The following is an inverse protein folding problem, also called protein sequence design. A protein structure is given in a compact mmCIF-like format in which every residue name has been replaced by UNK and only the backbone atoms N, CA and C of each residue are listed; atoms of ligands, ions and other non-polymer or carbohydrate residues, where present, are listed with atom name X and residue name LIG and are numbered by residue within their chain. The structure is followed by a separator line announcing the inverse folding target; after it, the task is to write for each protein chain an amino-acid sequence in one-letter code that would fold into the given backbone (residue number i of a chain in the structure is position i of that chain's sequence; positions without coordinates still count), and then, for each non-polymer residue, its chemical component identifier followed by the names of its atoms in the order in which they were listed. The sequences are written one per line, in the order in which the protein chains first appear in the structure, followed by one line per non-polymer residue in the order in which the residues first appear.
data_IF_839767159820
#
_entry.id   IF_839767159820
#
_cell.length_a   1.000
_cell.length_b   1.000
_cell.length_c   1.000
_cell.angle_alpha   90.00
_cell.angle_beta   90.00
_cell.angle_gamma   90.00
#
_symmetry.space_group_name_H-M   'P 1'
#
loop_
_entity.id
_entity.type
_entity.pdbx_description
1 polymer ?
#
# COMPACT_ATOMS: atom_id res chain seq x y z
N UNK A 1 0.58 10.38 -2.13
CA UNK A 1 -0.29 8.88 -2.17
C UNK A 1 -1.41 9.39 -2.59
N UNK A 2 -1.72 8.96 -3.89
CA UNK A 2 -3.21 8.81 -4.84
C UNK A 2 -3.95 8.11 -4.35
N UNK A 3 -5.11 8.29 -3.61
CA UNK A 3 -6.24 7.21 -3.42
C UNK A 3 -7.36 7.29 -4.16
N UNK A 4 -6.94 6.64 -5.28
CA UNK A 4 -8.36 6.41 -6.09
C UNK A 4 -9.02 4.99 -5.89
N UNK A 5 -9.97 4.98 -4.88
CA UNK A 5 -11.19 4.46 -4.42
C UNK A 5 -11.23 3.06 -4.60
N UNK A 6 -10.04 1.83 -5.12
CA UNK A 6 -9.95 0.54 -4.93
C UNK A 6 -8.33 -0.04 -4.59
N UNK A 7 -7.18 1.19 -4.99
CA UNK A 7 -5.91 0.45 -4.70
C UNK A 7 -5.04 1.81 -4.26
N UNK A 8 -4.43 1.02 -3.30
CA UNK A 8 -3.27 2.26 -2.97
C UNK A 8 -1.43 1.71 -3.57
N UNK A 9 -0.86 2.62 -3.71
CA UNK A 9 0.36 3.00 -4.30
C UNK A 9 1.19 3.16 -3.66
N UNK A 10 2.66 2.14 -3.52
CA UNK A 10 3.83 2.24 -2.66
C UNK A 10 4.73 2.12 -3.27
N UNK A 11 5.82 3.12 -2.71
CA UNK A 11 7.03 3.10 -3.37
C UNK A 11 8.21 2.42 -2.03
N UNK A 12 8.83 1.52 -2.71
CA UNK A 12 9.84 0.81 -1.75
C UNK A 12 10.90 0.42 -2.39
N UNK A 13 12.19 0.09 -1.60
CA UNK A 13 13.47 -0.01 -1.54
C UNK A 13 14.28 -1.13 -2.26
N UNK A 14 13.23 -1.79 -2.44
CA UNK A 14 13.31 -3.56 -2.71
C UNK A 14 11.89 -4.32 -3.86
N UNK A 15 11.91 -5.08 -4.60
CA UNK A 15 11.06 -5.63 -5.42
C UNK A 15 10.06 -6.83 -4.43
N UNK A 16 8.97 -7.10 -4.74
CA UNK A 16 7.90 -7.76 -3.69
C UNK A 16 7.60 -8.34 -4.67
N UNK A 17 7.49 -9.67 -4.18
CA UNK A 17 6.29 -10.72 -5.50
C UNK A 17 5.20 -10.63 -5.53
N UNK A 18 4.62 -10.56 -6.84
CA UNK A 18 3.20 -10.32 -6.80
C UNK A 18 2.19 -11.27 -6.05
N UNK A 19 0.76 -11.60 -5.21
CA UNK A 19 0.43 -12.27 -4.61
C UNK A 19 1.22 -12.03 -3.01
N UNK A 20 1.90 -11.34 -2.59
CA UNK A 20 2.67 -11.20 -1.14
C UNK A 20 1.43 -10.18 -0.30
N UNK A 21 1.37 -10.93 0.66
CA UNK A 21 0.33 -10.14 1.80
C UNK A 21 1.37 -9.10 2.33
N UNK A 22 0.78 -7.68 3.10
CA UNK A 22 1.00 -6.57 3.40
C UNK A 22 0.45 -6.22 4.34
N UNK A 23 0.72 -6.26 5.25
CA UNK A 23 0.58 -5.39 6.68
C UNK A 23 0.63 -3.88 6.21
N UNK A 24 -0.53 -2.79 6.52
CA UNK A 24 -0.37 -1.27 5.89
C UNK A 24 -0.92 -0.65 7.17
N UNK A 25 -0.66 0.73 7.47
CA UNK A 25 -0.51 1.54 8.22
C UNK A 25 -0.38 3.24 7.77
N UNK A 26 -1.78 3.11 7.27
CA UNK A 26 -1.91 4.51 6.72
C UNK A 26 -2.01 5.45 8.21
N UNK A 27 -0.96 6.58 8.19
CA UNK A 27 -1.31 7.17 8.95
C UNK A 27 -1.86 8.86 8.53
N UNK A 28 -2.77 9.19 9.05
CA UNK A 28 -3.44 10.12 8.52
C UNK A 28 -3.09 11.71 8.66
N UNK A 29 -2.56 12.21 7.47
CA UNK A 29 -2.11 13.34 7.52
C UNK A 29 -2.74 14.89 8.71
N UNK A 30 -3.86 14.04 9.49
CA UNK A 30 -4.19 14.97 10.56
C UNK A 30 -4.91 14.38 11.61
N UNK A 31 -4.38 14.55 13.08
CA UNK A 31 -4.84 13.50 14.40
C UNK A 31 -6.40 13.74 14.47
N UNK A 32 -7.40 13.89 12.91
CA UNK A 32 -9.06 13.55 13.37
C UNK A 32 -9.34 12.40 12.87
N UNK A 33 -8.02 11.37 12.47
CA UNK A 33 -8.86 10.54 11.86
C UNK A 33 -7.94 9.22 12.82
N UNK A 34 -8.20 7.96 13.57
CA UNK A 34 -6.94 7.38 13.95
C UNK A 34 -6.48 6.63 12.65
N UNK A 35 -5.08 6.13 12.47
CA UNK A 35 -4.70 5.53 11.93
C UNK A 35 -5.17 4.32 10.96
N UNK A 36 -5.35 4.07 9.71
CA UNK A 36 -6.08 3.09 9.52
C UNK A 36 -5.38 1.60 9.01
N UNK A 37 -5.53 0.18 9.97
CA UNK A 37 -4.87 -0.74 9.36
C UNK A 37 -5.34 -1.14 8.34
N UNK A 38 -4.97 -2.26 7.14
CA UNK A 38 -5.22 -2.81 6.25
C UNK A 38 -4.30 -3.71 5.87
N UNK A 39 -4.80 -4.91 5.53
CA UNK A 39 -4.10 -5.77 4.77
C UNK A 39 -4.33 -5.39 2.73
N UNK A 40 -3.35 -5.93 2.79
CA UNK A 40 -3.10 -5.16 1.13
C UNK A 40 -2.40 -6.26 0.10
N UNK A 41 -2.83 -6.65 -0.59
CA UNK A 41 -2.05 -7.70 -1.35
C UNK A 41 -1.32 -6.76 -2.72
N UNK A 42 -0.31 -7.57 -3.04
CA UNK A 42 0.79 -7.37 -3.89
C UNK A 42 0.34 -7.36 -5.37
N UNK A 43 -0.27 -6.23 -5.98
CA UNK A 43 -1.15 -6.95 -7.79
C UNK A 43 -0.31 -6.29 -8.50
N UNK A 44 0.64 -5.35 -8.32
CA UNK A 44 1.59 -4.87 -9.60
C UNK A 44 2.84 -4.20 -8.38
N UNK A 45 4.31 -4.99 -9.27
CA UNK A 45 5.55 -4.19 -9.17
C UNK A 45 6.18 -3.74 -9.99
N UNK A 46 6.82 -2.82 -9.98
CA UNK A 46 7.19 -2.03 -11.50
C UNK A 46 8.55 -1.29 -10.67
N UNK A 47 9.92 -1.11 -11.51
CA UNK A 47 10.78 -0.58 -10.77
C UNK A 47 10.20 1.14 -11.35
N UNK A 48 11.17 1.92 -10.75
CA UNK A 48 10.71 3.40 -10.70
C UNK A 48 11.90 4.21 -9.78
N UNK A 49 13.03 4.20 -10.84
CA UNK A 49 14.30 5.49 -10.90
C UNK A 49 15.01 3.98 -9.73
N UNK A 50 15.77 4.14 -8.61
CA UNK A 50 16.32 2.97 -7.82
C UNK A 50 15.19 2.43 -7.06
N UNK A 51 13.73 2.61 -6.58
CA UNK A 51 12.85 2.12 -5.98
C UNK A 51 11.84 1.64 -6.86
N UNK A 52 10.31 0.56 -6.07
CA UNK A 52 10.24 -0.18 -7.05
C UNK A 52 8.75 0.66 -6.41
N UNK A 53 7.75 0.41 -7.52
CA UNK A 53 6.40 1.05 -7.36
C UNK A 53 5.17 -0.11 -6.89
N UNK A 54 4.68 -0.14 -5.82
CA UNK A 54 3.88 -1.19 -5.61
C UNK A 54 2.29 -0.71 -6.09
N UNK A 55 1.43 -1.65 -6.44
CA UNK A 55 -0.07 -1.68 -6.60
C UNK A 55 -0.44 -2.33 -5.74
N UNK A 56 -1.32 -1.98 -4.60
CA UNK A 56 -1.99 -2.79 -3.30
C UNK A 56 -3.32 -2.64 -3.75
N UNK A 57 -3.80 -4.25 -3.64
CA UNK A 57 -5.16 -4.08 -3.43
C UNK A 57 -5.95 -4.39 -1.65
N UNK A 58 -6.79 -3.42 -1.41
CA UNK A 58 -7.28 -3.79 0.05
C UNK A 58 -7.73 -5.29 0.16
N UNK A 59 -7.44 -6.02 0.71
CA UNK A 59 -8.04 -7.28 0.92
C UNK A 59 -9.00 -7.34 2.48
N UNK A 60 -8.32 -6.51 3.22
CA UNK A 60 -8.83 -6.32 4.73
C UNK A 60 -8.91 -5.04 5.08
N UNK A 61 -9.39 -4.68 5.92
CA UNK A 61 -9.42 -3.43 7.16
C UNK A 61 -9.44 -3.93 8.59
N UNK A 62 -8.91 -3.55 9.29
CA UNK A 62 -8.27 -4.35 10.43
C UNK A 62 -8.85 -3.38 11.95
N UNK A 63 -9.28 -1.82 11.61
CA UNK A 63 -9.56 -0.61 12.21
C UNK A 63 -8.51 -0.71 13.90
#
# INVERSE_FOLDING_TARGET
MDLSATGMQLSVDRALPLGEELKTRLEPASDQFPPLETVCEVVRCEPDGDRFLLGLNITEVLQ
#
